data_IF_526522076847
#
_entry.id   IF_526522076847
#
_cell.length_a   1.000
_cell.length_b   1.000
_cell.length_c   1.000
_cell.angle_alpha   90.00
_cell.angle_beta   90.00
_cell.angle_gamma   90.00
#
_symmetry.space_group_name_H-M   'P 1'
#
loop_
_entity.id
_entity.type
_entity.pdbx_description
1 polymer ?
#
# COMPACT_ATOMS: atom_id res chain seq x y z
N UNK A 1 -56.00 -20.13 0.38
CA UNK A 1 -55.21 -21.23 0.66
C UNK A 1 -53.48 -20.74 -0.27
N UNK A 2 -53.63 -20.92 -1.53
CA UNK A 2 -52.48 -21.03 -2.21
C UNK A 2 -51.78 -19.19 -1.74
N UNK A 3 -52.07 -17.86 -1.58
CA UNK A 3 -51.44 -17.08 -1.23
C UNK A 3 -51.34 -16.86 -0.10
N UNK A 4 -51.57 -17.96 1.25
CA UNK A 4 -51.03 -17.79 2.20
C UNK A 4 -49.92 -18.59 2.28
N UNK A 5 -49.73 -19.72 1.66
CA UNK A 5 -48.64 -20.60 1.91
C UNK A 5 -47.38 -20.40 1.29
N UNK A 6 -47.29 -19.58 0.34
CA UNK A 6 -46.63 -18.46 -0.68
C UNK A 6 -46.10 -17.81 0.56
N UNK A 7 -46.56 -16.37 1.31
CA UNK A 7 -45.95 -15.96 2.33
C UNK A 7 -45.51 -16.65 3.10
N UNK A 8 -45.83 -18.06 3.19
CA UNK A 8 -45.29 -18.45 4.81
C UNK A 8 -44.00 -18.88 4.27
N UNK A 9 -43.56 -19.41 3.34
CA UNK A 9 -42.55 -19.74 2.48
C UNK A 9 -41.72 -18.66 2.27
N UNK A 10 -42.22 -17.63 2.07
CA UNK A 10 -41.29 -16.23 1.76
C UNK A 10 -40.57 -15.52 3.08
N UNK A 11 -41.45 -15.64 3.86
CA UNK A 11 -40.97 -15.41 5.58
C UNK A 11 -39.66 -16.11 6.16
N UNK A 12 -40.26 -17.74 6.13
CA UNK A 12 -38.92 -18.81 5.87
C UNK A 12 -38.18 -18.64 5.09
N UNK A 13 -37.77 -18.58 4.25
CA UNK A 13 -36.68 -18.64 3.09
C UNK A 13 -35.92 -16.97 3.82
N UNK A 14 -36.33 -15.89 4.06
CA UNK A 14 -36.31 -14.73 5.06
C UNK A 14 -35.57 -14.89 5.97
N UNK A 15 -36.02 -15.79 7.04
CA UNK A 15 -35.84 -15.96 8.19
C UNK A 15 -34.22 -16.73 8.44
N UNK A 16 -33.90 -17.66 7.50
CA UNK A 16 -32.69 -18.44 6.98
C UNK A 16 -31.73 -17.71 6.18
N UNK A 17 -32.43 -16.69 5.58
CA UNK A 17 -30.98 -15.55 5.09
C UNK A 17 -30.17 -14.92 6.17
N UNK A 18 -30.88 -14.60 7.17
CA UNK A 18 -30.70 -13.93 8.27
C UNK A 18 -29.74 -14.35 9.24
N UNK A 19 -29.51 -15.79 9.41
CA UNK A 19 -28.55 -16.55 10.03
C UNK A 19 -27.18 -16.34 9.61
N UNK A 20 -27.28 -16.10 8.27
CA UNK A 20 -25.50 -16.63 7.89
C UNK A 20 -24.55 -16.07 8.19
N UNK A 21 -25.13 -14.49 8.89
CA UNK A 21 -24.25 -13.56 8.77
C UNK A 21 -23.99 -13.06 10.40
N UNK A 22 -24.63 -13.73 11.45
CA UNK A 22 -24.41 -13.20 12.98
C UNK A 22 -23.06 -13.78 13.25
N UNK A 23 -22.43 -14.84 13.29
CA UNK A 23 -20.79 -15.06 13.71
C UNK A 23 -19.84 -14.76 12.65
N UNK A 24 -20.20 -13.70 11.27
CA UNK A 24 -19.30 -14.04 10.41
C UNK A 24 -18.44 -13.28 10.98
N UNK A 25 -17.85 -12.50 11.84
CA UNK A 25 -17.19 -11.35 12.92
C UNK A 25 -16.26 -12.56 13.60
N UNK A 26 -16.83 -12.99 13.95
CA UNK A 26 -16.29 -14.41 15.58
C UNK A 26 -15.47 -15.04 14.68
N UNK A 27 -15.71 -15.84 13.36
CA UNK A 27 -14.95 -16.67 12.61
C UNK A 27 -13.78 -15.96 11.89
N UNK A 28 -13.96 -14.43 11.57
CA UNK A 28 -13.25 -13.56 10.82
C UNK A 28 -12.13 -13.56 11.72
N UNK A 29 -12.07 -13.17 12.95
CA UNK A 29 -11.27 -12.63 14.01
C UNK A 29 -10.18 -13.76 14.01
N UNK A 30 -8.87 -13.28 13.91
CA UNK A 30 -7.89 -13.93 14.45
C UNK A 30 -7.20 -14.14 15.51
N UNK A 31 -8.18 -15.27 16.26
CA UNK A 31 -7.73 -15.33 17.65
C UNK A 31 -6.09 -15.43 18.09
N UNK A 32 -5.24 -15.41 17.20
CA UNK A 32 -4.05 -15.13 17.33
C UNK A 32 -3.24 -14.03 16.58
N UNK A 33 -4.38 -13.32 16.96
CA UNK A 33 -3.93 -11.78 16.15
C UNK A 33 -2.82 -10.74 17.81
N UNK A 34 -1.51 -10.78 17.94
CA UNK A 34 -1.37 -9.84 18.79
C UNK A 34 -2.19 -8.94 18.93
N UNK A 35 -2.16 -8.85 20.42
CA UNK A 35 -3.02 -7.62 20.52
C UNK A 35 -2.15 -6.21 21.23
N UNK A 36 -0.83 -7.02 21.50
CA UNK A 36 0.61 -5.43 21.38
C UNK A 36 1.28 -6.35 20.74
N UNK A 37 2.06 -5.67 20.03
CA UNK A 37 3.55 -5.61 19.73
C UNK A 37 4.48 -3.90 20.39
N UNK A 38 5.41 -4.32 20.50
CA UNK A 38 6.12 -3.36 20.32
C UNK A 38 6.73 -2.25 19.26
N UNK A 39 6.61 -1.26 19.45
CA UNK A 39 6.21 -0.48 18.21
C UNK A 39 7.91 -0.18 17.96
N UNK A 40 8.81 -0.86 18.42
CA UNK A 40 10.37 -0.47 17.67
C UNK A 40 10.53 -1.14 17.23
N UNK A 41 9.97 -2.63 17.21
CA UNK A 41 10.44 -3.81 16.27
C UNK A 41 9.70 -3.66 15.10
N UNK A 42 8.30 -2.85 14.82
CA UNK A 42 7.47 -2.52 13.66
C UNK A 42 8.16 -1.55 12.86
N UNK A 43 8.85 -0.50 13.54
CA UNK A 43 9.50 0.32 12.99
C UNK A 43 10.89 0.10 12.43
N UNK A 44 11.62 -0.72 13.24
CA UNK A 44 12.90 -1.81 12.33
C UNK A 44 12.34 -2.32 11.29
N UNK A 45 11.12 -3.23 11.02
CA UNK A 45 10.79 -3.42 9.32
C UNK A 45 10.21 -2.51 8.75
N UNK A 46 9.95 -1.20 9.35
CA UNK A 46 10.00 0.38 8.35
C UNK A 46 11.21 0.30 7.47
N UNK A 47 12.04 0.24 9.01
CA UNK A 47 13.41 0.82 7.89
C UNK A 47 14.05 -0.35 6.77
N UNK A 48 14.08 -1.28 6.73
CA UNK A 48 13.91 -2.55 6.23
C UNK A 48 13.39 -2.63 5.02
N UNK A 49 11.91 -2.66 5.21
CA UNK A 49 11.32 -2.17 3.71
C UNK A 49 11.74 -0.58 2.99
N UNK A 50 12.12 0.33 3.92
CA UNK A 50 13.41 1.44 2.80
C UNK A 50 15.31 0.98 2.69
N UNK A 51 15.42 0.06 3.19
CA UNK A 51 16.91 -0.60 2.85
C UNK A 51 17.01 -1.67 2.46
N UNK A 52 16.20 -2.02 1.60
CA UNK A 52 16.02 -3.64 1.42
C UNK A 52 16.89 -3.87 0.49
N UNK A 53 17.97 -4.90 0.37
CA UNK A 53 18.79 -5.20 -0.13
C UNK A 53 18.57 -6.03 -1.75
N UNK A 54 17.41 -6.84 -1.06
CA UNK A 54 17.01 -8.34 -2.02
C UNK A 54 16.09 -7.81 -2.99
N UNK A 55 14.83 -7.17 -3.13
CA UNK A 55 14.66 -6.68 -4.46
C UNK A 55 14.55 -4.91 -4.52
N UNK A 56 15.96 -4.61 -4.15
CA UNK A 56 16.77 -3.17 -4.27
C UNK A 56 15.63 -2.29 -4.53
N UNK A 57 14.95 -1.38 -4.44
CA UNK A 57 14.16 -0.39 -4.72
C UNK A 57 14.35 0.95 -5.52
N UNK A 58 15.92 0.76 -4.62
CA UNK A 58 17.08 2.12 -5.25
C UNK A 58 17.44 1.64 -6.57
N UNK A 59 17.89 0.53 -6.92
CA UNK A 59 18.55 -0.01 -7.91
C UNK A 59 17.57 0.46 -9.07
N UNK A 60 16.30 -0.14 -8.30
CA UNK A 60 15.32 0.13 -10.12
C UNK A 60 14.63 1.47 -10.28
N UNK A 61 14.70 2.58 -9.14
CA UNK A 61 13.92 3.87 -9.22
C UNK A 61 15.12 4.89 -9.61
N UNK A 62 16.61 4.63 -9.27
CA UNK A 62 17.57 5.21 -9.54
C UNK A 62 18.63 4.34 -10.53
N UNK A 63 18.96 3.75 -11.14
CA UNK A 63 19.67 3.02 -12.01
C UNK A 63 18.69 2.83 -12.98
N UNK A 64 17.69 1.87 -12.76
CA UNK A 64 16.68 2.22 -13.80
C UNK A 64 16.04 2.61 -14.49
N UNK A 65 15.50 4.13 -13.48
CA UNK A 65 14.51 5.19 -13.82
C UNK A 65 15.36 6.06 -14.19
N UNK A 66 15.45 6.84 -13.04
CA UNK A 66 16.49 7.95 -13.13
C UNK A 66 17.46 8.30 -13.59
N UNK A 67 18.68 7.51 -13.51
CA UNK A 67 19.66 7.22 -14.18
C UNK A 67 19.47 7.47 -15.90
N UNK A 68 18.78 6.66 -16.14
CA UNK A 68 18.89 6.69 -17.80
C UNK A 68 17.65 8.25 -18.42
N UNK A 69 16.67 8.24 -17.78
CA UNK A 69 15.52 9.29 -18.22
C UNK A 69 16.54 10.74 -17.87
N UNK A 70 17.56 11.04 -17.15
CA UNK A 70 18.36 11.76 -16.54
C UNK A 70 19.79 11.94 -17.77
N UNK A 71 19.60 11.00 -18.47
CA UNK A 71 21.42 10.99 -19.74
C UNK A 71 22.00 10.49 -18.37
N UNK A 72 22.38 10.04 -17.54
CA UNK A 72 23.13 9.99 -16.68
C UNK A 72 23.92 8.46 -16.49
N UNK A 73 22.86 7.27 -16.93
CA UNK A 73 23.58 6.21 -17.38
C UNK A 73 22.53 6.00 -19.03
N UNK A 74 23.75 4.27 -19.25
CA UNK A 74 23.23 3.98 -20.60
C UNK A 74 24.17 2.71 -20.57
N UNK A 75 22.66 1.42 -20.56
CA UNK A 75 23.18 -0.15 -20.55
C UNK A 75 24.94 -0.25 -21.53
N UNK A 76 24.97 -1.32 -21.29
CA UNK A 76 26.90 -1.35 -21.41
C UNK A 76 26.25 -3.01 -22.10
N UNK A 77 25.31 -3.57 -22.45
CA UNK A 77 25.21 -4.08 -23.03
C UNK A 77 23.39 -4.89 -23.91
N UNK A 78 23.63 -5.49 -24.28
CA UNK A 78 21.83 -5.73 -25.33
C UNK A 78 20.84 -6.50 -24.17
N UNK A 79 21.07 -6.58 -23.04
CA UNK A 79 20.49 -7.27 -21.89
C UNK A 79 19.23 -7.08 -21.48
N UNK A 80 19.24 -5.19 -21.61
CA UNK A 80 17.93 -4.61 -21.71
C UNK A 80 16.89 -4.28 -22.70
N UNK A 81 17.25 -5.03 -23.56
CA UNK A 81 16.83 -4.32 -25.04
C UNK A 81 15.27 -4.61 -25.14
N UNK A 82 14.34 -5.23 -24.29
CA UNK A 82 13.31 -4.89 -24.06
C UNK A 82 12.95 -4.07 -23.00
N UNK A 83 13.37 -3.19 -22.35
CA UNK A 83 13.16 -2.51 -21.20
C UNK A 83 14.04 -1.24 -21.68
N UNK A 84 14.08 -0.65 -22.68
CA UNK A 84 14.52 0.87 -23.56
C UNK A 84 14.39 2.24 -22.22
N UNK A 85 14.29 2.28 -20.78
CA UNK A 85 14.32 3.34 -20.41
C UNK A 85 15.15 4.21 -20.79
N UNK A 86 16.72 4.15 -21.32
CA UNK A 86 17.19 5.13 -22.03
C UNK A 86 16.93 5.57 -23.11
N UNK A 87 15.73 5.06 -23.99
CA UNK A 87 15.31 5.67 -25.09
C UNK A 87 13.81 6.11 -24.69
N UNK A 88 13.60 6.31 -23.61
CA UNK A 88 11.91 6.93 -23.05
C UNK A 88 10.90 5.84 -23.18
N UNK A 89 11.34 4.50 -23.50
CA UNK A 89 10.29 3.51 -23.56
C UNK A 89 10.18 2.37 -22.29
N UNK A 90 8.81 2.94 -21.49
CA UNK A 90 8.99 2.72 -20.06
C UNK A 90 7.83 1.51 -20.16
N UNK A 91 8.59 0.46 -19.62
CA UNK A 91 8.18 -1.14 -19.47
C UNK A 91 7.00 -1.21 -18.25
N UNK A 92 5.82 -1.26 -18.38
CA UNK A 92 5.07 -1.33 -17.41
C UNK A 92 5.51 -2.17 -16.05
N UNK A 93 5.87 -3.43 -16.57
CA UNK A 93 6.48 -4.42 -15.05
C UNK A 93 6.98 -3.72 -14.45
N UNK A 94 8.40 -2.95 -15.04
CA UNK A 94 9.27 -2.63 -14.39
C UNK A 94 9.09 -1.33 -13.63
N UNK A 95 7.61 -0.35 -14.19
CA UNK A 95 7.44 0.78 -13.83
C UNK A 95 6.24 0.97 -12.63
N UNK A 96 5.43 -0.56 -12.85
CA UNK A 96 4.82 -0.46 -11.35
C UNK A 96 5.37 -1.09 -10.11
N UNK A 97 6.13 -1.94 -10.72
CA UNK A 97 7.04 -2.64 -9.41
C UNK A 97 7.56 -1.48 -8.05
N UNK A 98 7.88 -0.64 -8.11
CA UNK A 98 8.56 -0.10 -7.10
C UNK A 98 7.18 0.27 -5.94
N UNK A 99 6.09 0.96 -6.90
CA UNK A 99 4.79 1.29 -6.19
C UNK A 99 4.08 0.31 -5.73
N UNK A 100 3.88 -0.72 -6.22
CA UNK A 100 4.04 -2.20 -5.75
C UNK A 100 4.43 -2.37 -4.49
N UNK A 101 5.64 -2.99 -4.32
CA UNK A 101 6.49 -3.02 -3.52
C UNK A 101 6.42 -2.05 -2.05
N UNK A 102 6.23 -0.84 -2.60
CA UNK A 102 6.21 0.04 -1.13
C UNK A 102 4.55 -0.12 -0.71
N UNK A 103 3.79 -0.71 -1.35
CA UNK A 103 2.04 -0.41 -1.09
C UNK A 103 2.46 -2.01 -0.36
N UNK A 104 2.84 -3.01 -0.90
CA UNK A 104 2.55 -4.30 -0.65
C UNK A 104 3.45 -4.37 1.11
N UNK A 105 4.83 -3.72 1.17
CA UNK A 105 5.95 -4.30 2.01
C UNK A 105 5.51 -3.13 3.44
N UNK A 106 5.47 -1.91 2.75
CA UNK A 106 5.76 -0.58 3.82
C UNK A 106 4.64 -0.80 4.14
N UNK A 107 3.35 -0.46 3.65
CA UNK A 107 1.81 0.32 4.41
C UNK A 107 1.34 -0.80 5.45
N UNK A 108 1.16 -1.97 5.20
CA UNK A 108 0.94 -3.26 6.57
C UNK A 108 1.73 -3.21 7.66
N UNK A 109 3.14 -2.31 7.36
CA UNK A 109 4.08 -2.18 9.11
C UNK A 109 3.98 -0.87 9.31
N UNK A 110 3.60 0.51 8.41
CA UNK A 110 2.78 1.58 8.73
C UNK A 110 1.51 1.54 9.71
N UNK A 111 0.77 1.15 8.95
CA UNK A 111 -1.02 0.89 9.86
C UNK A 111 -0.91 0.11 10.80
N UNK A 112 0.19 -0.72 10.79
CA UNK A 112 0.79 -2.11 11.80
C UNK A 112 1.05 -0.90 13.34
N UNK A 113 2.08 0.02 12.73
CA UNK A 113 2.87 1.05 13.90
C UNK A 113 1.51 2.18 14.20
N UNK A 114 0.88 2.31 13.74
CA UNK A 114 -0.51 3.52 13.78
C UNK A 114 -1.51 2.47 14.86
N UNK A 115 -1.92 1.57 14.12
CA UNK A 115 -2.45 1.30 15.09
C UNK A 115 -1.96 0.27 16.97
N UNK A 116 -0.94 0.08 16.66
CA UNK A 116 0.06 0.15 18.10
C UNK A 116 -0.03 1.19 19.11
N UNK A 117 0.29 2.02 18.49
CA UNK A 117 0.28 3.54 19.33
C UNK A 117 -0.63 4.18 18.91
N UNK A 118 -1.82 3.85 19.05
CA UNK A 118 -3.24 4.95 18.55
C UNK A 118 -2.77 6.19 18.15
N UNK A 119 -2.07 5.96 16.71
CA UNK A 119 -1.61 7.35 16.01
C UNK A 119 -0.63 8.17 16.66
N UNK A 120 -0.25 7.85 17.68
CA UNK A 120 0.74 8.75 18.45
C UNK A 120 1.67 8.38 18.91
N UNK A 121 2.81 9.48 19.62
CA UNK A 121 3.78 9.25 20.17
C UNK A 121 5.35 9.41 18.90
N UNK A 122 6.48 9.59 19.24
CA UNK A 122 7.65 9.67 18.21
C UNK A 122 7.64 8.04 17.19
N UNK A 123 7.45 6.92 17.73
CA UNK A 123 7.62 5.79 16.16
C UNK A 123 6.40 5.81 15.39
N UNK A 124 5.19 6.70 15.82
CA UNK A 124 3.93 7.28 14.89
C UNK A 124 4.90 8.33 13.56
N UNK A 125 5.68 9.48 14.14
CA UNK A 125 5.81 10.31 13.87
C UNK A 125 7.13 10.67 12.89
N UNK A 126 7.98 9.32 13.49
CA UNK A 126 8.79 8.72 12.47
C UNK A 126 8.73 7.63 11.65
N UNK A 127 7.22 7.21 11.34
CA UNK A 127 6.77 6.30 10.30
C UNK A 127 6.09 7.43 9.44
N UNK A 128 5.69 8.60 9.79
CA UNK A 128 5.18 9.37 8.86
C UNK A 128 6.52 9.76 8.47
N UNK A 129 7.14 10.44 8.45
CA UNK A 129 7.88 10.90 7.80
C UNK A 129 8.66 9.60 7.15
N UNK A 130 9.02 9.20 7.67
CA UNK A 130 9.02 7.47 6.41
C UNK A 130 8.00 7.28 5.05
N UNK A 131 7.04 7.57 5.05
CA UNK A 131 5.71 7.37 4.75
C UNK A 131 5.82 8.81 3.54
N UNK A 132 6.17 9.82 4.10
CA UNK A 132 6.55 10.66 2.95
C UNK A 132 8.12 10.78 2.69
N UNK A 133 9.18 10.55 3.38
CA UNK A 133 10.22 9.59 1.94
C UNK A 133 10.21 9.12 0.83
N UNK A 134 9.04 7.96 1.18
CA UNK A 134 8.90 6.76 0.22
C UNK A 134 7.88 7.62 -0.84
N UNK A 135 6.59 8.09 -0.54
CA UNK A 135 5.65 8.70 -1.45
C UNK A 135 6.19 9.81 -2.21
N UNK A 136 7.16 10.73 -1.87
CA UNK A 136 7.49 11.75 -2.69
C UNK A 136 8.61 11.16 -3.47
N UNK A 137 9.12 9.81 -3.31
CA UNK A 137 10.22 9.37 -4.42
C UNK A 137 9.20 8.89 -5.41
N UNK A 138 7.69 8.28 -5.57
CA UNK A 138 6.90 7.86 -6.17
C UNK A 138 6.07 8.78 -6.45
N UNK A 139 5.73 9.87 -6.23
CA UNK A 139 5.25 11.41 -6.96
C UNK A 139 5.82 11.86 -8.07
N UNK A 140 7.46 11.75 -7.35
CA UNK A 140 7.98 12.55 -8.89
C UNK A 140 8.29 11.41 -9.61
N UNK A 141 8.27 10.31 -9.65
CA UNK A 141 8.28 9.28 -10.47
C UNK A 141 6.81 9.07 -11.90
N UNK A 142 6.12 8.80 -10.84
CA UNK A 142 4.57 8.50 -11.48
C UNK A 142 3.51 9.32 -11.45
N UNK A 143 3.91 10.53 -10.79
CA UNK A 143 3.21 11.55 -10.91
C UNK A 143 1.88 11.51 -9.60
N UNK A 144 0.33 11.35 -9.96
CA UNK A 144 -0.86 11.37 -9.30
C UNK A 144 -0.83 9.90 -8.18
N UNK A 145 -0.84 9.96 -7.46
CA UNK A 145 -0.83 8.46 -6.28
C UNK A 145 -1.73 8.79 -5.47
N UNK A 146 -2.13 7.27 -4.86
CA UNK A 146 -3.12 7.69 -3.91
C UNK A 146 -2.43 7.45 -2.15
N UNK A 147 -2.46 9.37 -1.93
CA UNK A 147 -1.98 9.42 -0.48
C UNK A 147 -2.81 9.88 0.73
N UNK A 148 -3.69 10.71 0.23
CA UNK A 148 -4.41 11.11 1.86
C UNK A 148 -5.38 10.17 2.27
N UNK A 149 -6.00 9.10 1.11
CA UNK A 149 -6.95 8.66 1.33
C UNK A 149 -7.00 7.50 1.63
N UNK A 150 -5.57 6.68 2.03
CA UNK A 150 -4.91 5.57 2.23
C UNK A 150 -5.27 5.26 3.63
N UNK A 151 -6.41 4.25 4.02
CA UNK A 151 -6.68 3.42 5.16
C UNK A 151 -6.37 2.00 4.71
N UNK A 152 -6.25 1.60 6.55
CA UNK A 152 -6.20 -0.17 6.39
C UNK A 152 -7.28 -0.86 6.01
N UNK A 153 -7.04 -1.92 5.42
CA UNK A 153 -8.25 -2.41 4.90
C UNK A 153 -9.17 -2.45 3.89
N UNK A 154 -8.39 -1.29 2.83
CA UNK A 154 -9.17 -0.81 2.10
C UNK A 154 -8.95 -1.96 0.50
N UNK A 155 -9.89 -1.97 -0.46
CA UNK A 155 -9.35 -2.85 -1.37
C UNK A 155 -9.05 -2.08 -2.38
N UNK A 156 -9.87 -0.79 -2.67
CA UNK A 156 -9.50 0.09 -3.89
C UNK A 156 -9.48 1.76 -3.42
N UNK A 157 -8.38 2.43 -3.31
CA UNK A 157 -7.91 3.97 -3.46
C UNK A 157 -8.02 4.78 -4.55
N UNK A 158 -8.84 5.56 -4.70
CA UNK A 158 -8.94 6.57 -5.66
C UNK A 158 -7.35 7.58 -5.51
N UNK A 159 -6.57 8.15 -6.51
CA UNK A 159 -6.03 8.98 -6.76
C UNK A 159 -6.10 9.94 -6.44
N UNK A 160 -4.98 10.67 -5.62
CA UNK A 160 -4.89 11.61 -5.29
C UNK A 160 -4.65 12.97 -6.41
N UNK A 161 -4.75 13.76 -6.62
CA UNK A 161 -3.77 14.96 -7.80
C UNK A 161 -2.32 15.41 -7.37
N UNK A 162 -1.53 15.47 -7.66
CA UNK A 162 0.09 15.91 -8.00
C UNK A 162 -0.18 17.11 -6.53
N UNK A 163 -0.74 17.68 -6.78
CA UNK A 163 -0.97 19.46 -5.55
C UNK A 163 -1.27 18.71 -4.43
N UNK A 164 -2.53 17.91 -4.18
CA UNK A 164 -2.96 17.60 -3.31
C UNK A 164 -2.04 16.21 -2.68
N UNK A 165 -1.49 15.19 -2.62
CA UNK A 165 -0.86 14.43 -2.49
C UNK A 165 0.55 15.32 -2.00
N UNK A 166 1.35 16.00 -2.59
CA UNK A 166 2.43 17.12 -1.82
C UNK A 166 1.84 17.75 -0.72
N UNK A 167 0.77 18.56 -0.97
CA UNK A 167 0.33 19.57 0.25
C UNK A 167 0.01 18.50 1.32
N UNK A 168 -0.78 16.95 1.29
CA UNK A 168 -0.95 16.15 2.33
C UNK A 168 0.77 15.47 3.17
N UNK A 169 1.50 15.11 2.06
CA UNK A 169 3.08 15.11 2.45
C UNK A 169 3.42 15.80 3.46
N UNK A 170 3.08 17.23 3.22
CA UNK A 170 3.96 18.16 3.85
C UNK A 170 2.78 18.58 4.79
N UNK A 171 1.58 17.99 5.38
CA UNK A 171 1.01 18.25 6.06
C UNK A 171 1.18 17.26 7.27
N UNK A 172 1.94 16.13 6.69
CA UNK A 172 2.25 14.81 7.66
C UNK A 172 3.56 15.02 8.52
N UNK A 173 4.22 15.99 8.05
CA UNK A 173 5.74 16.46 8.42
C UNK A 173 5.76 17.67 9.79
#
# INVERSE_FOLDING_TARGET
>A
MKKVTQSICFALLALLLCNCTAKFEEFNSNPYEPTELNPRLLFSQLITCMSSTEENPAQRNITFWAGPFGGMLTPSSSWSRSQHFYTYNVDDSWNKWSVNWYFEKFYPNYFSIERFTNASGHYYALAKIMRVHIMQIIASMQGPLPYSKIESGQYSVGYDNEETAWKAMVSDL
#
